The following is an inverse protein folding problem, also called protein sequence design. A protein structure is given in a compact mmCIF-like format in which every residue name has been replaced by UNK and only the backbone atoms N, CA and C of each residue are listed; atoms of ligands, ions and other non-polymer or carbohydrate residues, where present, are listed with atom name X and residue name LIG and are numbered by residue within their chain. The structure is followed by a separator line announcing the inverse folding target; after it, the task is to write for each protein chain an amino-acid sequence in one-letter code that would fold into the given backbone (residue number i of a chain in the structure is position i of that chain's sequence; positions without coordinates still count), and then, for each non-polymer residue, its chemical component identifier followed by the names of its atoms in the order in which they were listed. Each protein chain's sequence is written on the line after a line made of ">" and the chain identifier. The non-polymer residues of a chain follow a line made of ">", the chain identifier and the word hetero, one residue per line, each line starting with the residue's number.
data_IF_375731055077
#
_entry.id   IF_375731055077
#
_cell.length_a   1.000
_cell.length_b   1.000
_cell.length_c   1.000
_cell.angle_alpha   90.00
_cell.angle_beta   90.00
_cell.angle_gamma   90.00
#
_symmetry.space_group_name_H-M   'P 1'
#
loop_
_entity.id
_entity.type
_entity.pdbx_description
1 polymer ?
#
# COMPACT_ATOMS: atom_id res chain seq x y z
N UNK A 1 -41.43 -23.46 11.50
CA UNK A 1 -41.14 -22.72 10.93
C UNK A 1 -40.83 -21.20 11.34
N UNK A 2 -41.75 -20.46 11.74
CA UNK A 2 -41.70 -19.14 12.20
C UNK A 2 -40.16 -18.81 13.16
N UNK A 3 -39.89 -20.07 13.92
CA UNK A 3 -38.71 -20.20 14.66
C UNK A 3 -37.55 -19.45 14.10
N UNK A 4 -37.70 -20.31 13.24
CA UNK A 4 -36.04 -20.26 12.03
C UNK A 4 -35.79 -19.19 11.39
N UNK A 5 -36.66 -18.14 10.84
CA UNK A 5 -36.74 -17.07 10.63
C UNK A 5 -36.76 -15.85 11.36
N UNK A 6 -37.23 -16.42 12.57
CA UNK A 6 -36.50 -14.93 13.90
C UNK A 6 -35.21 -15.32 14.01
N UNK A 7 -34.51 -16.22 14.04
CA UNK A 7 -33.15 -16.69 14.05
C UNK A 7 -32.42 -16.06 13.01
N UNK A 8 -33.14 -16.25 11.64
CA UNK A 8 -31.99 -16.04 10.44
C UNK A 8 -32.23 -14.38 10.44
N UNK A 9 -32.96 -13.44 11.10
CA UNK A 9 -33.41 -12.12 11.08
C UNK A 9 -32.42 -11.42 11.86
N UNK A 10 -32.16 -12.08 13.10
CA UNK A 10 -31.49 -11.76 14.05
C UNK A 10 -29.97 -11.48 14.12
N UNK A 11 -29.65 -12.63 13.12
CA UNK A 11 -28.15 -12.84 12.65
C UNK A 11 -28.02 -11.94 11.55
N UNK A 12 -28.90 -11.76 11.03
CA UNK A 12 -28.79 -10.87 9.77
C UNK A 12 -28.42 -9.27 10.47
N UNK A 13 -29.24 -8.87 11.38
CA UNK A 13 -29.49 -7.87 11.83
C UNK A 13 -28.12 -7.18 12.93
N UNK A 14 -27.27 -8.74 13.19
CA UNK A 14 -26.44 -8.75 14.39
C UNK A 14 -24.84 -8.32 13.00
N UNK A 15 -24.97 -9.16 12.11
CA UNK A 15 -24.04 -8.57 10.95
C UNK A 15 -23.47 -7.69 10.74
N UNK A 16 -25.07 -6.44 10.14
CA UNK A 16 -25.15 -5.61 9.76
C UNK A 16 -24.55 -4.63 10.73
N UNK A 17 -24.87 -5.12 11.97
CA UNK A 17 -23.85 -3.70 12.92
C UNK A 17 -22.49 -3.82 13.08
N UNK A 18 -22.60 -5.29 12.99
CA UNK A 18 -21.01 -5.48 12.95
C UNK A 18 -20.18 -4.71 11.47
N UNK A 19 -20.71 -5.16 11.00
CA UNK A 19 -20.31 -4.04 9.67
C UNK A 19 -20.22 -2.84 9.55
N UNK A 20 -21.15 -2.38 9.89
CA UNK A 20 -21.09 -0.85 10.28
C UNK A 20 -20.22 -0.33 10.82
N UNK A 21 -19.99 -0.71 12.10
CA UNK A 21 -19.04 -0.65 13.74
C UNK A 21 -17.33 -0.31 12.69
N UNK A 22 -17.30 -1.90 11.99
CA UNK A 22 -16.43 -1.87 11.40
C UNK A 22 -15.76 -1.31 10.33
N UNK A 23 -16.60 -0.49 9.57
CA UNK A 23 -16.26 0.74 8.42
C UNK A 23 -15.91 1.64 9.37
N UNK A 24 -16.87 2.17 10.56
CA UNK A 24 -16.49 3.47 11.24
C UNK A 24 -15.73 3.61 12.00
N UNK A 25 -15.02 2.33 12.69
CA UNK A 25 -13.74 2.29 12.83
C UNK A 25 -12.50 2.45 11.94
N UNK A 26 -13.02 1.97 10.53
CA UNK A 26 -11.69 2.04 9.17
C UNK A 26 -11.93 3.28 8.76
N UNK A 27 -13.11 4.13 8.91
CA UNK A 27 -12.91 5.62 8.73
C UNK A 27 -12.67 6.62 9.63
N UNK A 28 -12.58 6.01 11.01
CA UNK A 28 -11.89 6.98 11.97
C UNK A 28 -10.57 7.24 11.88
N UNK A 29 -10.23 5.48 11.92
CA UNK A 29 -8.66 5.37 11.70
C UNK A 29 -7.82 5.97 10.64
N UNK A 30 -8.39 6.00 9.20
CA UNK A 30 -7.74 6.86 8.15
C UNK A 30 -7.85 7.79 8.64
N UNK A 31 -8.94 8.68 9.16
CA UNK A 31 -8.75 9.91 9.73
C UNK A 31 -7.66 10.44 10.20
N UNK A 32 -7.74 9.59 11.57
CA UNK A 32 -6.59 10.15 12.38
C UNK A 32 -5.20 10.06 11.83
N UNK A 33 -4.70 8.87 11.08
CA UNK A 33 -3.67 8.75 10.56
C UNK A 33 -3.22 9.73 9.12
N UNK A 34 -4.26 10.16 8.73
CA UNK A 34 -3.90 11.37 8.00
C UNK A 34 -3.74 12.66 8.25
N UNK A 35 -4.55 12.66 9.48
CA UNK A 35 -4.35 14.37 10.54
C UNK A 35 -2.81 13.78 11.03
N UNK A 36 -2.31 12.77 11.70
CA UNK A 36 -0.57 12.76 12.07
C UNK A 36 -0.18 12.89 10.78
N UNK A 37 -0.26 12.57 9.51
CA UNK A 37 0.78 12.37 8.36
C UNK A 37 1.14 14.23 7.91
N UNK A 38 -0.22 14.83 8.19
CA UNK A 38 -0.75 16.28 7.76
C UNK A 38 0.14 17.13 8.89
N UNK A 39 0.35 16.80 10.03
CA UNK A 39 1.18 17.78 11.04
C UNK A 39 2.76 17.14 11.52
N UNK A 40 3.14 16.31 10.17
CA UNK A 40 4.80 16.06 10.09
C UNK A 40 5.52 16.96 8.91
N UNK A 41 6.79 17.66 10.00
CA UNK A 41 7.65 17.96 9.14
C UNK A 41 8.32 17.40 7.98
N UNK A 42 9.18 18.54 7.22
CA UNK A 42 9.44 17.90 6.23
C UNK A 42 11.03 16.95 6.92
N UNK A 43 11.54 17.28 7.61
CA UNK A 43 12.16 16.73 8.35
C UNK A 43 12.21 15.22 9.17
N UNK A 44 11.06 15.48 9.81
CA UNK A 44 10.35 13.93 10.23
C UNK A 44 10.31 12.89 9.63
N UNK A 45 9.66 13.49 8.12
CA UNK A 45 9.39 12.42 6.93
C UNK A 45 10.50 12.49 6.21
N UNK A 46 11.76 13.05 5.87
CA UNK A 46 12.97 12.81 4.97
C UNK A 46 13.61 11.81 6.09
N UNK A 47 13.89 11.93 7.91
CA UNK A 47 14.32 11.20 8.46
C UNK A 47 14.00 9.63 8.28
N UNK A 48 12.24 9.30 8.24
CA UNK A 48 11.86 8.23 8.42
C UNK A 48 12.37 7.44 6.86
N UNK A 49 12.01 8.37 5.94
CA UNK A 49 12.22 7.67 4.82
C UNK A 49 13.75 7.33 4.47
N UNK A 50 14.55 7.49 5.26
CA UNK A 50 16.15 7.19 5.12
C UNK A 50 16.07 6.32 6.24
N UNK A 51 15.61 6.09 7.26
CA UNK A 51 15.46 4.82 8.27
C UNK A 51 14.67 4.00 7.45
N UNK A 52 14.06 3.83 6.37
CA UNK A 52 13.21 2.77 5.84
C UNK A 52 13.98 2.61 4.44
N UNK A 53 14.45 3.27 3.73
CA UNK A 53 15.72 2.73 2.78
C UNK A 53 16.95 2.08 4.10
N UNK A 54 17.40 2.73 5.09
CA UNK A 54 18.44 1.72 5.61
C UNK A 54 17.99 -0.12 6.04
N UNK A 55 16.61 -0.05 6.64
CA UNK A 55 15.87 -1.02 7.00
C UNK A 55 15.86 -1.86 5.63
N UNK A 56 15.16 -1.44 4.82
CA UNK A 56 14.92 -2.39 2.90
C UNK A 56 16.06 -2.87 2.09
N UNK A 57 17.20 -2.12 2.84
CA UNK A 57 18.80 -2.86 2.53
C UNK A 57 19.12 -3.84 3.26
N UNK A 58 18.65 -4.35 4.67
CA UNK A 58 19.29 -5.29 5.51
C UNK A 58 17.94 -6.19 5.25
N UNK A 59 16.64 -6.54 4.12
CA UNK A 59 16.04 -7.43 3.69
C UNK A 59 16.76 -8.43 2.55
N UNK A 60 16.90 -9.24 2.98
CA UNK A 60 17.52 -10.65 1.66
C UNK A 60 16.46 -10.35 0.61
N UNK A 61 15.29 -10.76 0.56
CA UNK A 61 14.48 -10.32 -0.33
C UNK A 61 14.48 -9.19 -1.27
N UNK A 62 14.48 -8.06 -0.66
CA UNK A 62 14.43 -6.92 -1.44
C UNK A 62 16.02 -6.70 -2.44
N UNK A 63 17.07 -7.11 -1.35
CA UNK A 63 18.02 -6.80 -2.45
C UNK A 63 18.85 -8.29 -3.58
N UNK A 64 17.60 -9.33 -3.48
CA UNK A 64 17.69 -10.16 -4.47
C UNK A 64 16.80 -9.90 -5.43
N UNK A 65 15.81 -8.98 -5.18
CA UNK A 65 15.13 -8.69 -5.99
C UNK A 65 15.78 -8.32 -7.61
N UNK A 66 15.14 -8.68 -8.70
CA UNK A 66 15.64 -7.68 -9.52
C UNK A 66 14.56 -6.51 -9.93
N UNK A 67 13.02 -7.18 -9.85
CA UNK A 67 12.06 -6.06 -10.10
C UNK A 67 11.62 -5.52 -8.72
N UNK A 68 11.77 -4.43 -8.93
CA UNK A 68 11.09 -3.77 -7.34
C UNK A 68 9.40 -2.62 -7.91
N UNK A 69 8.54 -2.82 -7.57
CA UNK A 69 7.37 -2.08 -7.59
C UNK A 69 7.15 -1.51 -6.17
N UNK A 70 6.92 -0.18 -6.75
CA UNK A 70 7.50 1.25 -5.80
C UNK A 70 5.91 2.44 -6.46
N UNK A 71 5.47 2.67 -5.37
CA UNK A 71 4.20 3.68 -5.33
C UNK A 71 5.26 5.04 -5.14
N UNK A 72 4.73 5.75 -5.80
CA UNK A 72 5.71 7.47 -5.90
C UNK A 72 4.48 8.48 -4.87
N UNK A 73 4.71 8.76 -3.81
CA UNK A 73 4.65 9.00 -2.90
C UNK A 73 3.53 10.51 -3.26
N UNK A 74 2.25 10.45 -2.67
CA UNK A 74 1.49 11.07 -2.32
C UNK A 74 0.80 11.72 -1.22
N UNK A 75 0.12 12.88 -1.11
CA UNK A 75 -0.69 13.17 0.05
C UNK A 75 0.14 13.11 1.47
N UNK A 76 1.09 13.23 1.49
CA UNK A 76 2.56 12.87 2.80
C UNK A 76 2.49 11.46 3.41
N UNK A 77 2.12 10.64 2.37
CA UNK A 77 2.85 9.16 2.50
C UNK A 77 4.35 9.22 2.65
N UNK A 78 5.01 8.18 3.10
CA UNK A 78 6.24 7.74 3.43
C UNK A 78 6.89 7.84 1.89
N UNK A 79 8.05 8.81 1.67
CA UNK A 79 8.92 9.17 0.70
C UNK A 79 9.26 8.24 -0.15
N UNK A 80 8.98 7.91 -1.20
CA UNK A 80 10.15 6.55 -2.06
C UNK A 80 10.72 7.04 -3.12
N UNK A 81 11.21 8.34 -3.39
CA UNK A 81 12.23 8.90 -4.76
C UNK A 81 13.62 8.33 -4.16
N UNK A 82 13.67 8.38 -2.91
CA UNK A 82 15.03 8.11 -2.79
C UNK A 82 15.17 6.54 -2.58
N UNK A 83 14.18 6.14 -2.53
CA UNK A 83 14.50 4.47 -2.50
C UNK A 83 15.03 3.88 -3.79
N UNK A 84 13.14 4.61 -4.87
CA UNK A 84 13.60 4.62 -5.81
C UNK A 84 14.56 4.61 -7.05
N UNK A 85 15.42 6.26 -6.89
CA UNK A 85 16.80 6.57 -7.42
C UNK A 85 17.79 5.27 -6.75
N UNK A 86 17.55 4.96 -5.86
CA UNK A 86 18.62 3.63 -5.04
C UNK A 86 18.24 2.76 -5.69
N UNK A 87 17.23 2.04 -5.87
CA UNK A 87 16.89 0.88 -6.94
C UNK A 87 17.59 1.14 -8.55
N UNK A 88 16.90 2.34 -8.98
CA UNK A 88 17.98 2.41 -10.33
C UNK A 88 18.93 2.58 -10.54
N UNK A 89 19.98 3.30 -9.75
CA UNK A 89 21.45 3.35 -9.48
C UNK A 89 21.69 2.25 -9.25
N UNK A 90 21.35 0.98 -8.52
CA UNK A 90 21.89 -0.41 -8.48
C UNK A 90 21.72 -1.27 -9.19
N UNK A 91 20.78 -1.27 -10.25
CA UNK A 91 21.23 -1.81 -11.48
C UNK A 91 19.31 -2.47 -11.25
N UNK A 92 18.46 -2.22 -10.28
CA UNK A 92 17.23 -2.87 -10.36
C UNK A 92 16.20 -2.33 -11.52
N UNK A 93 15.16 -2.73 -12.23
CA UNK A 93 14.08 -2.91 -12.83
C UNK A 93 13.29 -2.33 -11.74
N UNK A 94 12.70 -0.79 -12.07
CA UNK A 94 11.40 -0.65 -11.29
C UNK A 94 10.52 -0.17 -11.73
N UNK A 95 9.36 -0.48 -11.17
CA UNK A 95 8.20 -0.58 -11.62
C UNK A 95 6.95 0.26 -11.25
N UNK A 96 6.16 1.44 -11.95
CA UNK A 96 5.48 2.46 -10.78
C UNK A 96 3.93 2.11 -11.25
N UNK A 97 2.93 2.27 -10.59
CA UNK A 97 1.56 2.54 -10.77
C UNK A 97 0.97 3.27 -11.67
N UNK A 98 -0.01 2.83 -12.43
CA UNK A 98 -1.07 3.95 -12.99
C UNK A 98 -2.36 3.31 -12.91
N UNK A 99 -3.33 4.01 -12.33
CA UNK A 99 -4.53 3.87 -12.30
C UNK A 99 -5.32 3.80 -13.64
N UNK A 100 -6.10 3.05 -14.38
CA UNK A 100 -7.03 2.89 -15.33
C UNK A 100 -8.47 2.07 -15.01
N UNK A 101 -9.46 3.65 -14.78
CA UNK A 101 -10.54 2.77 -13.98
C UNK A 101 -10.68 2.48 -12.88
N UNK A 102 -10.77 0.76 -12.87
CA UNK A 102 -10.90 0.12 -11.44
C UNK A 102 -9.68 -0.60 -11.28
N UNK A 103 -8.89 -0.33 -12.33
CA UNK A 103 -7.27 -1.72 -12.09
C UNK A 103 -6.12 -0.83 -12.26
N UNK A 104 -5.22 -1.30 -11.66
CA UNK A 104 -3.89 -0.72 -12.01
C UNK A 104 -2.77 -1.55 -12.12
N UNK A 105 -1.71 -0.76 -13.06
CA UNK A 105 -1.20 -1.79 -13.80
C UNK A 105 0.35 -0.68 -13.39
N UNK A 106 1.29 -1.58 -13.06
CA UNK A 106 2.66 -1.09 -12.90
C UNK A 106 3.51 -1.19 -14.36
N UNK A 107 4.42 -0.23 -14.69
CA UNK A 107 5.00 0.23 -16.03
C UNK A 107 6.42 0.74 -15.08
N UNK A 108 7.89 0.36 -16.29
CA UNK A 108 8.87 0.25 -16.02
C UNK A 108 9.13 1.88 -15.88
N UNK A 109 10.15 2.57 -15.25
CA UNK A 109 10.54 3.79 -14.98
C UNK A 109 12.11 3.71 -14.71
N UNK A 110 12.86 4.07 -15.54
CA UNK A 110 14.62 4.35 -15.56
C UNK A 110 14.85 5.59 -14.73
N UNK A 111 14.04 6.29 -14.51
CA UNK A 111 13.69 8.06 -13.91
C UNK A 111 12.63 8.61 -13.39
N UNK A 112 12.20 9.16 -12.60
CA UNK A 112 11.64 9.63 -12.06
C UNK A 112 11.09 10.85 -13.18
N UNK A 113 11.20 11.16 -14.06
CA UNK A 113 11.36 12.21 -15.31
C UNK A 113 10.48 11.43 -16.41
N UNK A 114 9.80 9.75 -16.28
CA UNK A 114 9.62 9.54 -17.22
C UNK A 114 7.98 9.10 -16.38
N UNK A 115 8.06 10.32 -15.15
CA UNK A 115 6.27 10.35 -14.88
C UNK A 115 5.76 11.85 -15.17
N UNK A 116 4.61 11.85 -14.96
CA UNK A 116 3.85 13.27 -15.56
C UNK A 116 2.92 13.24 -14.70
N UNK A 117 2.43 14.29 -13.95
CA UNK A 117 0.93 14.25 -12.92
C UNK A 117 0.00 13.87 -14.20
N UNK A 118 -0.63 12.65 -13.68
CA UNK A 118 -2.15 12.12 -13.65
C UNK A 118 -3.02 13.01 -13.09
N UNK A 119 -4.04 11.98 -13.19
CA UNK A 119 -5.46 11.73 -12.20
C UNK A 119 -4.79 12.56 -10.81
N UNK A 120 -5.41 13.34 -10.06
CA UNK A 120 -5.29 13.86 -8.75
C UNK A 120 -3.69 14.45 -8.77
N UNK A 121 -3.16 14.78 -9.92
CA UNK A 121 -1.70 15.40 -9.19
C UNK A 121 -0.40 14.42 -8.86
N UNK A 122 -1.32 13.04 -8.91
CA UNK A 122 -0.30 11.70 -8.45
C UNK A 122 0.54 11.79 -9.86
N UNK A 123 2.41 11.63 -9.95
CA UNK A 123 3.22 11.18 -10.78
C UNK A 123 2.58 9.79 -11.27
N UNK A 124 2.01 9.66 -12.53
CA UNK A 124 2.20 8.55 -13.35
C UNK A 124 2.97 8.44 -14.23
N UNK A 125 3.75 6.77 -14.43
CA UNK A 125 4.75 6.74 -15.74
C UNK A 125 3.32 7.00 -16.96
N UNK A 126 4.60 7.12 -17.84
CA UNK A 126 4.37 7.35 -19.20
C UNK A 126 4.18 6.50 -20.18
N UNK A 127 4.05 5.30 -19.90
CA UNK A 127 3.93 3.90 -20.71
C UNK A 127 2.63 3.96 -21.25
N UNK A 128 2.39 3.18 -22.24
CA UNK A 128 1.22 2.07 -22.62
C UNK A 128 0.59 1.31 -22.45
N UNK A 129 -0.47 0.50 -22.60
CA UNK A 129 -1.05 -0.72 -22.14
C UNK A 129 -0.31 -1.71 -22.24
N UNK A 130 0.49 -1.99 -23.56
CA UNK A 130 2.26 -3.26 -24.26
C UNK A 130 2.80 -2.85 -23.22
N UNK A 131 3.23 -2.00 -22.61
CA UNK A 131 4.48 -1.95 -21.54
C UNK A 131 4.21 -2.19 -20.20
N UNK A 132 2.88 -3.06 -20.07
CA UNK A 132 2.74 -3.18 -18.45
C UNK A 132 3.54 -4.17 -17.99
N UNK A 133 4.27 -4.23 -16.67
CA UNK A 133 5.00 -4.93 -16.11
C UNK A 133 4.36 -6.38 -15.19
N UNK A 134 4.50 -7.31 -15.50
CA UNK A 134 4.19 -8.46 -14.34
C UNK A 134 4.95 -9.34 -14.08
N UNK A 135 6.19 -9.29 -13.54
CA UNK A 135 7.16 -10.06 -13.43
C UNK A 135 7.13 -10.50 -11.74
N UNK A 136 7.68 -10.94 -11.06
CA UNK A 136 8.03 -11.82 -10.05
C UNK A 136 8.83 -10.64 -9.60
N UNK A 137 8.74 -10.09 -8.34
CA UNK A 137 9.63 -8.99 -7.27
C UNK A 137 8.94 -8.80 -6.46
N UNK A 138 9.94 -7.47 -5.86
CA UNK A 138 9.63 -6.92 -4.61
C UNK A 138 8.31 -5.92 -4.44
N UNK A 139 7.72 -5.85 -3.82
CA UNK A 139 6.57 -4.11 -3.92
C UNK A 139 6.73 -3.90 -2.61
N UNK A 140 6.71 -2.26 -2.71
CA UNK A 140 6.50 -1.25 -1.66
C UNK A 140 4.93 -1.01 -2.27
N UNK A 141 4.25 -1.10 -0.50
CA UNK A 141 3.20 -1.09 -0.53
C UNK A 141 2.40 0.21 0.43
N UNK A 142 1.99 1.20 -0.11
CA UNK A 142 1.72 2.12 1.06
C UNK A 142 0.27 1.84 1.95
N UNK A 143 0.00 2.60 3.07
CA UNK A 143 -1.10 2.28 3.60
C UNK A 143 -1.06 3.34 4.68
N UNK A 144 -2.43 3.66 5.50
CA UNK A 144 -2.69 4.59 6.30
C UNK A 144 -2.19 3.86 7.68
N UNK A 145 -3.01 2.98 8.33
CA UNK A 145 -2.17 2.15 9.13
C UNK A 145 -2.08 0.56 8.98
N UNK A 146 -1.50 -0.01 9.69
CA UNK A 146 -0.27 -1.30 10.05
C UNK A 146 -0.70 -2.07 10.91
N UNK A 147 -0.42 -2.64 11.51
CA UNK A 147 -0.11 -3.63 12.91
C UNK A 147 0.68 -4.85 12.75
N UNK A 148 0.91 -5.37 13.79
CA UNK A 148 2.06 -6.57 14.05
C UNK A 148 2.26 -7.50 13.32
N UNK A 149 0.74 -8.26 13.51
CA UNK A 149 0.21 -9.02 12.04
C UNK A 149 0.34 -9.53 10.71
N UNK A 150 0.82 -7.80 10.22
CA UNK A 150 1.01 -7.34 8.94
C UNK A 150 -0.27 -6.88 8.31
N UNK A 151 -1.68 -6.66 8.61
CA UNK A 151 -2.41 -6.43 8.53
C UNK A 151 -2.23 -4.64 7.66
N UNK A 152 -3.02 -4.18 6.84
CA UNK A 152 -3.16 -3.06 5.83
C UNK A 152 -4.37 -2.59 6.00
N UNK A 153 -4.10 -0.64 6.70
CA UNK A 153 -5.52 -0.09 6.21
C UNK A 153 -5.03 0.82 4.86
N UNK A 154 -5.52 0.32 3.68
CA UNK A 154 -5.84 1.00 2.39
C UNK A 154 -6.20 2.51 2.75
N UNK A 155 -6.30 3.04 1.36
CA UNK A 155 -7.72 4.42 0.96
C UNK A 155 -8.87 3.96 1.08
N UNK A 156 -9.19 2.64 0.78
CA UNK A 156 -10.77 2.30 0.41
C UNK A 156 -10.44 1.68 -0.81
N UNK A 157 -9.47 2.29 -2.25
CA UNK A 157 -9.78 2.02 -3.42
C UNK A 157 -9.75 0.36 -3.56
N UNK A 158 -8.68 -0.51 -2.96
CA UNK A 158 -8.56 -1.98 -3.11
C UNK A 158 -7.72 -2.11 -4.19
N UNK A 159 -7.14 -1.09 -4.74
CA UNK A 159 -6.64 -1.21 -6.12
C UNK A 159 -5.13 -2.20 -5.97
N UNK A 160 -4.36 -2.27 -4.66
CA UNK A 160 -3.25 -3.31 -4.10
C UNK A 160 -4.10 -4.92 -3.95
N UNK A 161 -4.74 -4.75 -3.56
CA UNK A 161 -5.58 -5.94 -2.99
C UNK A 161 -5.60 -6.67 -4.42
N UNK A 162 -6.48 -6.44 -5.63
CA UNK A 162 -6.80 -6.39 -6.33
C UNK A 162 -5.68 -7.12 -7.41
N UNK A 163 -4.73 -6.26 -7.42
CA UNK A 163 -3.42 -6.68 -7.81
C UNK A 163 -2.71 -7.67 -7.72
N UNK A 164 -2.27 -7.48 -6.27
CA UNK A 164 -1.99 -8.82 -5.64
C UNK A 164 -2.44 -10.49 -5.81
N UNK A 165 -4.15 -9.73 -5.52
CA UNK A 165 -4.61 -11.03 -5.65
C UNK A 165 -4.31 -11.89 -6.84
N UNK A 166 -4.24 -11.16 -8.34
CA UNK A 166 -3.16 -12.15 -9.27
C UNK A 166 -1.61 -11.85 -10.17
N UNK A 167 -1.08 -12.25 -8.88
CA UNK A 167 0.09 -11.79 -8.48
C UNK A 167 1.09 -12.25 -7.72
N UNK A 168 0.82 -13.07 -7.40
CA UNK A 168 1.11 -14.64 -5.88
C UNK A 168 2.52 -14.54 -5.88
N UNK A 169 3.29 -14.52 -6.44
CA UNK A 169 5.22 -14.50 -6.80
C UNK A 169 5.53 -13.40 -6.65
N UNK A 170 4.39 -11.81 -5.85
CA UNK A 170 5.15 -11.04 -5.70
C UNK A 170 5.36 -10.48 -4.44
N UNK A 171 6.75 -10.28 -3.41
CA UNK A 171 6.87 -10.04 -2.06
C UNK A 171 6.84 -9.02 -1.67
N UNK A 172 5.69 -8.92 -1.10
CA UNK A 172 5.03 -7.21 -0.30
C UNK A 172 6.05 -6.66 1.00
N UNK A 173 6.39 -5.48 1.01
CA UNK A 173 6.68 -4.80 2.10
C UNK A 173 5.80 -3.60 2.37
N UNK A 174 5.03 -3.43 3.87
CA UNK A 174 4.54 -2.37 3.80
C UNK A 174 5.40 -1.22 4.34
N UNK A 175 5.17 -0.38 3.56
CA UNK A 175 5.86 1.03 4.15
C UNK A 175 5.14 2.31 4.85
N UNK A 176 5.54 2.85 5.92
CA UNK A 176 4.96 3.76 6.98
C UNK A 176 5.56 4.29 8.24
N UNK A 177 5.32 5.23 8.97
CA UNK A 177 5.88 6.04 9.60
C UNK A 177 5.63 5.12 10.92
N UNK A 178 6.18 5.31 12.10
CA UNK A 178 6.19 4.80 13.51
C UNK A 178 4.74 4.74 13.74
N UNK A 179 4.06 5.83 13.67
CA UNK A 179 2.98 5.98 14.47
C UNK A 179 1.92 5.59 13.60
N UNK A 180 1.94 5.07 12.34
CA UNK A 180 1.13 4.35 11.78
C UNK A 180 0.87 2.83 11.82
N UNK A 181 1.87 2.60 12.94
CA UNK A 181 2.05 1.10 13.82
C UNK A 181 0.63 1.04 14.40
N UNK A 182 -0.04 0.43 14.61
CA UNK A 182 -1.70 0.17 15.58
C UNK A 182 -1.70 -0.91 15.83
N UNK A 183 -2.42 -0.99 17.31
CA UNK A 183 -2.61 -2.42 17.62
C UNK A 183 -3.45 -3.28 17.23
N UNK A 184 -4.47 -2.84 16.56
CA UNK A 184 -4.85 -4.13 15.32
C UNK A 184 -5.98 -3.22 13.93
N UNK A 185 -5.49 -3.65 12.79
CA UNK A 185 -6.16 -3.04 11.88
C UNK A 185 -7.41 -3.68 11.69
N UNK A 186 -8.54 -3.35 11.63
CA UNK A 186 -9.97 -3.98 11.18
C UNK A 186 -9.44 -4.46 9.45
N UNK A 187 -9.09 -5.80 9.68
CA UNK A 187 -8.97 -6.12 8.36
C UNK A 187 -9.82 -7.16 7.69
N UNK A 188 -10.50 -7.71 6.54
CA UNK A 188 -11.38 -8.79 6.09
C UNK A 188 -10.36 -9.74 5.59
N UNK A 189 -11.45 -11.33 5.30
CA UNK A 189 -11.04 -12.36 4.96
C UNK A 189 -10.43 -12.42 3.35
N UNK A 190 -10.32 -11.33 2.82
CA UNK A 190 -9.45 -11.31 1.51
C UNK A 190 -9.07 -10.07 1.28
N UNK A 191 -8.65 -9.31 2.38
CA UNK A 191 -7.46 -8.62 2.35
C UNK A 191 -6.06 -9.41 2.61
N UNK A 192 -5.30 -9.08 1.74
CA UNK A 192 -3.54 -9.69 1.74
C UNK A 192 -2.55 -8.87 2.95
N UNK A 193 -2.27 -9.57 3.52
CA UNK A 193 -1.53 -9.65 4.89
C UNK A 193 0.29 -9.11 4.22
N UNK A 194 0.95 -8.36 4.56
CA UNK A 194 2.46 -8.54 4.18
C UNK A 194 3.20 -9.18 4.15
N UNK A 195 4.12 -9.09 3.27
CA UNK A 195 5.46 -10.04 3.81
C UNK A 195 6.21 -9.60 4.96
N UNK A 196 6.48 -8.28 4.74
CA UNK A 196 7.22 -7.27 5.60
C UNK A 196 6.81 -6.19 5.90
N UNK A 197 7.02 -5.56 7.37
CA UNK A 197 6.66 -4.28 7.78
C UNK A 197 7.88 -3.47 7.89
N UNK A 198 8.16 -2.43 7.32
CA UNK A 198 8.89 -1.48 7.60
C UNK A 198 8.84 -0.06 7.72
N UNK A 199 9.34 0.31 9.22
CA UNK A 199 9.04 1.53 9.86
C UNK A 199 10.08 2.07 10.40
#
# INVERSE_FOLDING_TARGET
>A
MEVLKISEKNTERNWTRIKMAEEFLKKSLRQDMKAKRNALTEDEKYRAAAKCLSKLKAVPDFMKADWVYAYIACRNELETKDIISWCIRNGKHVAVPKVHGKYMHFYEITSLEDCKPGAFGILEPIGEEKDRITKPGFMLVPGLAFDREKNRLGYGGGFYDKYLASHEKIITAALGYDFQIVEKVPSESHDRRMDYLIY
#
